data_IF_566434287385
#
_entry.id   IF_566434287385
#
_cell.length_a   1.000
_cell.length_b   1.000
_cell.length_c   1.000
_cell.angle_alpha   90.00
_cell.angle_beta   90.00
_cell.angle_gamma   90.00
#
_symmetry.space_group_name_H-M   'P 1'
#
loop_
_entity.id
_entity.type
_entity.pdbx_description
1 polymer ?
#
# COMPACT_ATOMS: atom_id res chain seq x y z
N UNK A 1 21.46 -22.16 6.94
CA UNK A 1 21.57 -21.40 5.74
C UNK A 1 21.15 -19.92 5.57
N UNK A 2 22.08 -19.53 4.86
CA UNK A 2 22.15 -18.04 4.32
C UNK A 2 21.48 -17.41 3.29
N UNK A 3 20.08 -17.06 3.70
CA UNK A 3 18.96 -16.35 2.53
C UNK A 3 19.58 -15.65 1.81
N UNK A 4 19.30 -15.38 0.42
CA UNK A 4 19.49 -14.01 -0.70
C UNK A 4 18.56 -12.90 0.02
N UNK A 5 17.72 -12.83 0.26
CA UNK A 5 17.30 -11.50 1.22
C UNK A 5 15.86 -12.39 2.23
N UNK A 6 16.38 -11.24 3.38
CA UNK A 6 15.32 -10.92 4.65
C UNK A 6 14.27 -10.05 4.68
N UNK A 7 12.98 -10.27 4.26
CA UNK A 7 11.99 -9.22 4.34
C UNK A 7 11.76 -9.12 5.80
N UNK A 8 11.69 -8.12 6.49
CA UNK A 8 11.02 -7.43 8.03
C UNK A 8 9.35 -6.79 8.11
N UNK A 9 8.53 -7.57 8.52
CA UNK A 9 7.25 -7.40 8.74
C UNK A 9 6.58 -8.07 7.88
N UNK A 10 5.57 -8.96 7.90
CA UNK A 10 4.68 -9.84 7.60
C UNK A 10 3.04 -9.23 7.31
N UNK A 11 3.31 -7.86 6.65
CA UNK A 11 2.00 -7.17 6.14
C UNK A 11 2.22 -7.17 4.96
N UNK A 12 0.89 -6.58 4.24
CA UNK A 12 0.96 -6.60 2.87
C UNK A 12 2.14 -6.26 2.15
N UNK A 13 2.88 -5.21 2.77
CA UNK A 13 3.96 -5.02 1.40
C UNK A 13 4.99 -6.23 1.70
N UNK A 14 5.09 -6.29 2.95
CA UNK A 14 6.43 -7.69 2.65
C UNK A 14 6.12 -8.80 2.62
N UNK A 15 4.76 -8.97 2.87
CA UNK A 15 4.59 -11.08 2.56
C UNK A 15 4.46 -10.40 0.57
N UNK A 16 3.85 -9.54 0.31
CA UNK A 16 4.15 -8.79 -1.27
C UNK A 16 5.32 -9.57 -1.81
N UNK A 17 6.20 -8.34 -1.65
CA UNK A 17 7.38 -7.88 -2.12
C UNK A 17 8.12 -9.56 -1.66
N UNK A 18 7.66 -10.36 -0.71
CA UNK A 18 8.25 -11.54 -0.46
C UNK A 18 7.84 -12.60 -1.79
N UNK A 19 6.62 -12.52 -2.04
CA UNK A 19 5.92 -13.21 -3.17
C UNK A 19 6.38 -13.13 -4.93
N UNK A 20 6.87 -11.78 -4.81
CA UNK A 20 7.19 -11.36 -6.48
C UNK A 20 8.80 -11.74 -6.58
N UNK A 21 9.56 -11.19 -5.28
CA UNK A 21 11.13 -11.50 -4.95
C UNK A 21 11.24 -13.56 -5.23
N UNK A 22 10.33 -13.92 -4.35
CA UNK A 22 10.51 -15.49 -4.89
C UNK A 22 10.08 -16.04 -6.13
N UNK A 23 8.76 -15.87 -6.81
CA UNK A 23 8.58 -15.74 -8.03
C UNK A 23 9.46 -15.73 -8.90
N UNK A 24 10.75 -14.68 -8.77
CA UNK A 24 11.53 -14.30 -9.56
C UNK A 24 13.32 -15.31 -9.41
N UNK A 25 12.74 -16.31 -8.12
CA UNK A 25 13.59 -17.36 -8.01
C UNK A 25 14.25 -16.66 -7.06
N UNK A 26 13.87 -15.71 -6.21
CA UNK A 26 15.27 -15.09 -5.20
C UNK A 26 14.68 -16.03 -3.72
N UNK A 27 15.57 -16.27 -3.27
CA UNK A 27 15.43 -17.32 -1.55
C UNK A 27 15.34 -16.11 -0.78
N UNK A 28 13.92 -16.51 -0.08
CA UNK A 28 13.39 -15.38 0.98
C UNK A 28 12.72 -15.68 2.19
N UNK A 29 12.91 -14.96 3.36
CA UNK A 29 13.09 -15.15 4.48
C UNK A 29 11.96 -14.02 4.91
N UNK A 30 11.06 -14.12 5.54
CA UNK A 30 9.89 -12.88 6.27
C UNK A 30 10.10 -13.39 7.47
N UNK A 31 10.49 -12.47 8.44
CA UNK A 31 10.54 -12.18 9.65
C UNK A 31 9.46 -11.67 10.38
N UNK A 32 8.47 -11.98 10.70
CA UNK A 32 7.19 -11.09 11.60
C UNK A 32 7.62 -11.18 13.18
N UNK A 33 7.17 -10.14 13.44
CA UNK A 33 7.23 -10.21 15.57
C UNK A 33 5.96 -10.62 16.16
N UNK A 34 4.76 -10.62 15.13
CA UNK A 34 3.51 -11.28 15.38
C UNK A 34 3.20 -12.23 14.90
N UNK A 35 1.83 -12.20 14.41
CA UNK A 35 1.36 -13.29 13.29
C UNK A 35 1.13 -12.00 11.91
N UNK A 36 0.79 -12.55 11.20
CA UNK A 36 0.51 -12.02 9.85
C UNK A 36 -0.17 -11.24 9.77
N UNK A 37 -0.55 -10.26 8.72
CA UNK A 37 -1.74 -9.21 9.34
C UNK A 37 -2.32 -8.39 10.24
N UNK A 38 -1.39 -8.62 11.72
CA UNK A 38 -2.07 -8.42 12.64
C UNK A 38 -2.23 -6.64 13.06
N UNK A 39 -1.58 -5.86 12.22
CA UNK A 39 -1.03 -4.71 12.50
C UNK A 39 -1.96 -3.56 10.89
N UNK A 40 -1.40 -2.57 10.67
CA UNK A 40 -2.63 -1.90 9.70
C UNK A 40 -2.89 -2.29 8.36
N UNK A 41 -2.42 -3.16 8.18
CA UNK A 41 -2.40 -4.53 7.01
C UNK A 41 -3.81 -4.87 6.69
N UNK A 42 -4.03 -5.68 8.08
CA UNK A 42 -5.60 -6.47 8.96
C UNK A 42 -6.20 -5.09 9.47
N UNK A 43 -6.20 -4.24 9.61
CA UNK A 43 -7.01 -2.80 10.14
C UNK A 43 -6.94 -1.76 9.55
N UNK A 44 -7.27 -1.71 8.08
CA UNK A 44 -7.80 -1.10 7.42
C UNK A 44 -9.09 -0.94 6.68
N UNK A 45 -9.77 0.22 6.07
CA UNK A 45 -11.00 -0.02 5.33
C UNK A 45 -10.75 -0.84 3.61
N UNK A 46 -9.19 -1.44 3.91
CA UNK A 46 -9.19 -2.11 1.90
C UNK A 46 -9.76 -1.58 0.68
N UNK A 47 -9.42 0.23 1.10
CA UNK A 47 -9.49 1.57 -0.20
C UNK A 47 -8.43 0.99 -1.43
N UNK A 48 -8.76 1.18 -2.39
CA UNK A 48 -8.08 1.62 -3.59
C UNK A 48 -7.83 2.77 -4.39
N UNK A 49 -7.17 3.45 -3.52
CA UNK A 49 -7.40 4.90 -4.55
C UNK A 49 -6.07 5.36 -4.99
N UNK A 50 -6.50 6.10 -6.24
CA UNK A 50 -5.58 6.41 -6.73
C UNK A 50 -5.25 7.96 -7.32
N UNK A 51 -5.99 8.63 -6.38
CA UNK A 51 -6.53 10.02 -6.69
C UNK A 51 -5.95 11.00 -5.77
N UNK A 52 -5.33 12.06 -5.56
CA UNK A 52 -4.58 13.04 -4.96
C UNK A 52 -4.93 13.02 -3.94
N UNK A 53 -4.65 12.89 -2.35
CA UNK A 53 -5.04 13.47 -0.87
C UNK A 53 -5.73 14.66 -1.20
N UNK A 54 -7.20 14.79 -0.67
CA UNK A 54 -7.40 15.95 -0.55
C UNK A 54 -7.11 16.76 0.12
N UNK A 55 -7.11 16.48 1.21
CA UNK A 55 -6.60 17.15 2.39
C UNK A 55 -4.96 17.80 2.52
N UNK A 56 -4.47 16.90 1.85
CA UNK A 56 -3.09 17.71 1.81
C UNK A 56 -2.53 18.26 0.30
N UNK A 57 -3.58 18.18 -0.55
CA UNK A 57 -3.88 19.23 -1.47
C UNK A 57 -4.41 20.52 -1.29
N UNK A 58 -5.43 20.29 -0.80
CA UNK A 58 -5.98 21.99 0.34
C UNK A 58 -5.02 22.48 0.84
N UNK A 59 -4.06 21.98 1.82
CA UNK A 59 -3.13 22.16 2.61
C UNK A 59 -1.92 22.91 2.11
N UNK A 60 -1.49 22.53 1.15
CA UNK A 60 0.50 22.12 0.80
C UNK A 60 -0.47 22.97 -0.64
N UNK A 61 -1.06 22.95 -1.72
CA UNK A 61 -1.35 23.49 -2.70
C UNK A 61 -1.03 22.82 -4.22
N UNK A 62 -0.96 23.11 -5.32
CA UNK A 62 -0.47 22.61 -6.60
C UNK A 62 0.73 22.55 -6.56
N UNK A 63 1.65 22.93 -5.83
CA UNK A 63 3.25 22.63 -6.21
C UNK A 63 3.43 21.45 -5.68
N UNK A 64 2.72 21.22 -4.12
CA UNK A 64 2.77 19.76 -3.89
C UNK A 64 2.10 18.58 -4.54
N UNK A 65 1.10 18.82 -5.42
CA UNK A 65 0.72 17.96 -6.27
C UNK A 65 1.30 17.78 -7.46
N UNK A 66 2.49 18.54 -8.01
CA UNK A 66 2.83 18.19 -8.99
C UNK A 66 4.00 17.41 -8.48
N UNK A 67 4.55 17.27 -7.11
CA UNK A 67 5.52 16.54 -6.91
C UNK A 67 4.97 15.17 -6.54
N UNK A 68 3.69 14.84 -6.03
CA UNK A 68 2.55 13.60 -6.18
C UNK A 68 2.13 13.07 -7.50
N UNK A 69 2.18 13.79 -8.57
CA UNK A 69 1.95 13.25 -9.62
C UNK A 69 2.73 11.82 -10.31
N UNK A 70 4.17 11.75 -9.99
CA UNK A 70 4.60 10.41 -10.11
C UNK A 70 3.94 9.09 -9.53
N UNK A 71 3.74 9.32 -8.24
CA UNK A 71 3.14 8.53 -7.09
C UNK A 71 1.25 8.23 -7.66
N UNK A 72 0.72 9.13 -8.05
CA UNK A 72 -0.82 9.09 -9.07
C UNK A 72 -0.61 7.61 -9.90
N UNK A 73 0.36 7.77 -10.78
CA UNK A 73 0.97 6.81 -11.88
C UNK A 73 1.41 5.42 -11.29
N UNK A 74 1.59 5.16 -10.28
CA UNK A 74 1.88 4.38 -9.71
C UNK A 74 0.93 3.90 -8.80
N UNK A 75 -0.13 4.08 -8.73
CA UNK A 75 -1.33 4.23 -7.93
C UNK A 75 -2.26 3.04 -8.77
N UNK A 76 -2.43 4.09 -10.22
CA UNK A 76 -3.14 3.93 -11.28
C UNK A 76 -2.70 2.28 -11.82
N UNK A 77 -1.45 2.12 -11.68
CA UNK A 77 -1.10 0.84 -11.96
C UNK A 77 -1.25 -0.19 -11.30
N UNK A 78 -0.95 0.08 -10.06
CA UNK A 78 -1.50 -0.95 -8.59
C UNK A 78 -2.61 -1.30 -8.53
N UNK A 79 -3.43 -0.34 -9.15
CA UNK A 79 -5.32 -0.61 -9.36
C UNK A 79 -5.17 -1.57 -10.21
N UNK A 80 -4.50 -1.50 -11.66
CA UNK A 80 -4.82 -2.54 -12.48
C UNK A 80 -4.13 -3.62 -12.11
N UNK A 81 -3.29 -4.17 -11.47
CA UNK A 81 -2.97 -5.10 -10.69
C UNK A 81 -3.62 -5.95 -9.99
N UNK A 82 -4.52 -5.61 -9.28
CA UNK A 82 -5.13 -5.83 -8.18
C UNK A 82 -6.71 -6.21 -9.05
N UNK A 83 -6.80 -5.61 -10.00
CA UNK A 83 -8.35 -6.58 -10.99
C UNK A 83 -7.97 -7.87 -11.37
N UNK A 84 -6.36 -8.59 -11.26
CA UNK A 84 -5.85 -10.00 -11.71
C UNK A 84 -5.41 -10.48 -10.87
N UNK A 85 -4.95 -10.21 -9.67
CA UNK A 85 -4.74 -10.31 -8.15
C UNK A 85 -4.88 -11.90 -7.88
N UNK A 86 -6.23 -11.93 -7.77
CA UNK A 86 -7.14 -13.26 -7.47
C UNK A 86 -6.64 -14.10 -7.87
N UNK A 87 -6.83 -13.84 -9.10
CA UNK A 87 -6.06 -15.21 -9.91
C UNK A 87 -4.91 -15.50 -9.88
N UNK A 88 -4.05 -14.26 -10.02
CA UNK A 88 -2.71 -14.71 -9.82
C UNK A 88 -2.47 -15.54 -8.57
N UNK A 89 -2.83 -15.10 -7.59
CA UNK A 89 -2.81 -15.61 -6.13
C UNK A 89 -3.87 -16.69 -5.74
N UNK A 90 -4.26 -17.20 -6.68
CA UNK A 90 -5.64 -18.21 -6.68
C UNK A 90 -6.00 -17.93 -5.42
N UNK A 91 -6.68 -16.47 -5.11
CA UNK A 91 -7.64 -16.15 -4.24
C UNK A 91 -8.69 -15.66 -4.32
N UNK A 92 -9.89 -15.72 -3.58
CA UNK A 92 -10.64 -14.55 -3.59
C UNK A 92 -10.04 -13.22 -2.84
N UNK A 93 -10.02 -12.01 -3.24
CA UNK A 93 -9.62 -11.32 -2.36
C UNK A 93 -10.83 -10.07 -2.69
N UNK A 94 -11.76 -10.38 -2.78
CA UNK A 94 -13.53 -9.41 -3.00
C UNK A 94 -13.00 -8.08 -3.80
N UNK A 95 -12.43 -8.31 -4.80
CA UNK A 95 -11.63 -6.56 -5.33
C UNK A 95 -13.11 -6.54 -5.61
N UNK A 96 -13.32 -4.86 -5.70
CA UNK A 96 -14.72 -4.62 -6.17
C UNK A 96 -14.37 -2.72 -6.55
N UNK A 97 -13.95 -2.69 -7.97
CA UNK A 97 -14.05 -1.78 -7.96
C UNK A 97 -15.06 -0.71 -9.22
N UNK A 98 -15.62 0.00 -8.38
CA UNK A 98 -16.80 0.66 -8.28
C UNK A 98 -16.83 2.11 -8.28
N UNK A 99 -15.54 2.16 -8.09
CA UNK A 99 -15.45 3.54 -8.22
C UNK A 99 -14.70 4.87 -6.89
N UNK A 100 -14.67 5.19 -6.85
CA UNK A 100 -14.46 6.33 -5.61
C UNK A 100 -15.09 8.11 -5.62
N UNK A 101 -15.62 8.42 -4.65
CA UNK A 101 -16.15 9.62 -4.82
C UNK A 101 -15.98 10.74 -3.99
N UNK A 102 -15.03 11.57 -4.44
CA UNK A 102 -15.59 12.61 -3.01
C UNK A 102 -16.17 13.64 -3.86
N UNK A 103 -16.69 14.16 -2.44
CA UNK A 103 -18.02 15.51 -2.79
C UNK A 103 -17.59 16.16 -1.72
N UNK A 104 -18.25 17.46 -2.19
CA UNK A 104 -18.04 19.01 -1.97
C UNK A 104 -19.53 19.49 -1.36
N UNK A 105 -18.93 19.95 -0.01
CA UNK A 105 -20.27 20.61 0.46
C UNK A 105 -20.39 22.31 0.19
N UNK A 106 -19.31 23.17 -0.52
CA UNK A 106 -19.35 24.50 -0.66
C UNK A 106 -18.98 24.55 -1.79
N UNK A 107 -19.28 25.98 -2.41
CA UNK A 107 -18.45 26.20 -3.62
C UNK A 107 -17.13 26.20 -3.79
N UNK A 108 -16.12 26.48 -2.50
CA UNK A 108 -14.75 26.43 -2.45
C UNK A 108 -14.20 25.22 -2.11
N UNK A 109 -14.91 23.99 -1.72
CA UNK A 109 -14.85 22.68 -1.85
C UNK A 109 -14.52 22.30 -3.12
N UNK A 110 -15.50 22.42 -4.16
CA UNK A 110 -15.83 22.06 -5.40
C UNK A 110 -14.64 22.91 -6.28
N UNK A 111 -14.25 23.87 -5.82
CA UNK A 111 -13.18 24.78 -6.70
C UNK A 111 -11.67 23.82 -6.55
N UNK A 112 -11.75 23.54 -5.39
CA UNK A 112 -10.63 22.81 -4.79
C UNK A 112 -10.50 21.42 -5.54
N UNK A 113 -11.44 20.49 -5.59
CA UNK A 113 -11.74 19.60 -6.24
C UNK A 113 -11.74 19.61 -7.63
N UNK A 114 -12.19 20.37 -8.60
CA UNK A 114 -12.08 20.97 -9.48
C UNK A 114 -10.10 21.31 -10.37
N UNK A 115 -9.66 21.86 -9.13
CA UNK A 115 -8.09 22.24 -9.34
C UNK A 115 -7.40 20.62 -9.24
N UNK A 116 -8.13 20.02 -8.30
CA UNK A 116 -7.32 18.68 -7.80
C UNK A 116 -7.47 17.63 -9.37
N UNK A 117 -8.68 17.57 -9.96
CA UNK A 117 -9.39 16.65 -11.09
C UNK A 117 -7.98 17.06 -12.53
N UNK A 118 -7.75 18.23 -12.39
CA UNK A 118 -6.98 18.92 -13.80
C UNK A 118 -5.75 17.89 -13.15
N UNK A 119 -5.25 17.98 -12.17
CA UNK A 119 -3.75 17.19 -12.24
C UNK A 119 -3.72 15.68 -12.11
N UNK A 120 -5.06 15.09 -11.86
CA UNK A 120 -5.72 13.94 -11.33
C UNK A 120 -5.55 13.44 -13.18
N UNK A 121 -6.21 14.27 -13.98
CA UNK A 121 -6.17 14.03 -15.35
C UNK A 121 -5.04 14.24 -16.45
N UNK A 122 -4.56 15.24 -15.79
CA UNK A 122 -2.62 15.36 -16.33
C UNK A 122 -1.74 13.63 -16.49
N UNK A 123 -2.28 12.83 -15.20
CA UNK A 123 -1.82 11.97 -15.01
C UNK A 123 -2.22 10.45 -15.58
N UNK A 124 -3.11 10.83 -16.60
CA UNK A 124 -4.29 9.66 -16.78
C UNK A 124 -5.17 9.07 -16.20
N UNK A 125 -5.51 9.87 -14.90
CA UNK A 125 -6.89 8.93 -14.60
C UNK A 125 -7.95 9.76 -15.18
N UNK A 126 -9.06 8.90 -14.73
CA UNK A 126 -10.64 9.30 -15.32
C UNK A 126 -10.84 9.99 -14.73
N UNK A 127 -11.19 11.05 -14.32
CA UNK A 127 -11.93 11.92 -13.35
C UNK A 127 -13.25 12.32 -13.69
N UNK A 128 -14.40 12.22 -13.36
CA UNK A 128 -15.86 12.41 -13.51
C UNK A 128 -16.26 13.77 -12.61
N UNK A 129 -16.70 14.96 -13.23
CA UNK A 129 -16.50 15.81 -12.22
C UNK A 129 -18.43 15.56 -11.97
N UNK A 130 -18.92 15.78 -11.13
CA UNK A 130 -20.70 15.42 -10.76
C UNK A 130 -21.22 16.54 -10.10
N UNK A 131 -22.12 17.23 -10.34
CA UNK A 131 -23.05 17.90 -9.75
C UNK A 131 -23.79 17.48 -8.77
N UNK A 132 -25.01 17.89 -8.16
CA UNK A 132 -26.07 17.81 -7.68
C UNK A 132 -27.31 16.33 -7.73
N UNK A 133 -27.23 16.62 -8.83
CA UNK A 133 -28.23 15.92 -10.02
C UNK A 133 -27.43 14.34 -9.93
N UNK A 134 -26.21 14.36 -10.37
CA UNK A 134 -25.62 13.22 -10.64
C UNK A 134 -25.35 11.99 -9.50
N UNK A 135 -24.76 13.03 -8.52
CA UNK A 135 -24.29 12.75 -6.46
C UNK A 135 -26.15 11.47 -6.15
N UNK A 136 -27.25 12.14 -6.50
CA UNK A 136 -28.29 11.93 -6.19
C UNK A 136 -28.45 10.70 -6.99
N UNK A 137 -28.19 10.35 -8.19
CA UNK A 137 -28.65 9.66 -9.43
C UNK A 137 -27.77 8.36 -8.72
N UNK A 138 -26.24 8.72 -8.65
CA UNK A 138 -25.25 7.63 -8.35
C UNK A 138 -24.85 7.13 -7.33
N UNK A 139 -25.01 7.77 -6.29
CA UNK A 139 -24.86 7.72 -4.56
C UNK A 139 -25.97 8.17 -3.98
N UNK A 140 -27.19 7.98 -4.29
CA UNK A 140 -28.20 7.94 -3.40
C UNK A 140 -28.39 8.28 -1.54
N UNK A 141 -26.98 7.73 -0.92
CA UNK A 141 -26.93 7.49 0.35
C UNK A 141 -26.22 8.44 0.61
N UNK A 142 -25.14 9.65 -0.27
CA UNK A 142 -24.94 10.50 0.52
C UNK A 142 -25.65 11.58 0.64
N UNK A 143 -25.77 12.68 1.77
CA UNK A 143 -26.02 14.14 1.94
C UNK A 143 -27.02 14.59 0.67
N UNK A 144 -28.06 15.52 1.04
CA UNK A 144 -28.49 16.09 0.22
C UNK A 144 -27.80 17.84 0.67
N UNK A 145 -26.91 17.57 1.34
CA UNK A 145 -26.64 18.92 1.59
C UNK A 145 -25.07 18.72 0.83
N UNK A 146 -24.75 18.09 -0.36
CA UNK A 146 -23.68 17.78 -1.17
C UNK A 146 -23.91 18.61 -2.40
N UNK A 147 -23.04 19.42 -2.63
CA UNK A 147 -23.66 20.02 -4.41
C UNK A 147 -22.67 19.79 -5.64
N UNK A 148 -22.10 19.05 -5.19
CA UNK A 148 -20.86 18.56 -6.06
C UNK A 148 -19.85 17.50 -5.62
N UNK A 149 -19.16 16.69 -6.96
CA UNK A 149 -18.11 16.07 -6.01
C UNK A 149 -17.43 15.59 -7.73
N UNK A 150 -16.10 15.11 -6.94
CA UNK A 150 -15.16 14.32 -8.41
C UNK A 150 -15.30 12.29 -8.39
N UNK A 151 -15.34 11.72 -9.08
CA UNK A 151 -15.75 10.13 -8.68
C UNK A 151 -15.06 10.02 -9.78
N UNK A 152 -13.95 9.01 -9.58
CA UNK A 152 -12.77 8.12 -10.26
C UNK A 152 -13.03 6.98 -10.27
N UNK A 153 -13.68 6.20 -11.70
CA UNK A 153 -14.34 4.47 -11.64
C UNK A 153 -13.37 3.92 -11.69
N UNK A 154 -12.05 4.37 -11.38
CA UNK A 154 -10.93 2.96 -11.46
C UNK A 154 -11.07 2.71 -10.06
N UNK A 155 -11.40 3.19 -8.96
CA UNK A 155 -11.11 3.27 -7.93
C UNK A 155 -12.17 2.06 -6.93
N UNK A 156 -11.47 1.76 -6.17
CA UNK A 156 -12.62 0.78 -4.97
C UNK A 156 -11.85 0.29 -3.42
N UNK A 157 -12.17 -1.37 -3.71
CA UNK A 157 -11.39 -2.04 -2.26
C UNK A 157 -11.52 -2.82 -2.81
N UNK A 158 -10.38 -3.37 -1.66
CA UNK A 158 -10.09 -5.22 -1.64
C UNK A 158 -10.38 -5.88 -0.41
N UNK A 159 -10.79 -6.98 -0.07
CA UNK A 159 -10.74 -7.35 1.87
C UNK A 159 -9.32 -7.30 2.19
N UNK A 160 -8.71 -6.49 3.42
CA UNK A 160 -8.00 -6.73 3.47
C UNK A 160 -7.54 -7.51 4.42
N UNK A 161 -8.94 -8.67 5.06
CA UNK A 161 -7.97 -9.83 5.89
C UNK A 161 -7.88 -10.92 4.89
N UNK A 162 -8.17 -11.02 3.27
CA UNK A 162 -7.79 -11.88 2.95
C UNK A 162 -6.76 -11.46 2.03
N UNK A 163 -6.11 -10.32 1.21
CA UNK A 163 -4.80 -9.72 0.76
C UNK A 163 -3.60 -10.51 1.14
N UNK A 164 -3.35 -10.13 2.44
CA UNK A 164 -2.33 -10.46 2.91
C UNK A 164 -1.91 -11.84 3.42
N UNK A 165 -2.57 -12.60 3.85
CA UNK A 165 -2.89 -13.98 3.80
C UNK A 165 -2.88 -14.99 2.45
N UNK A 166 -3.18 -14.00 1.61
CA UNK A 166 -3.29 -15.16 -0.14
C UNK A 166 -1.69 -14.58 -0.99
N UNK A 167 -1.07 -13.54 -0.38
CA UNK A 167 0.30 -13.51 -0.64
C UNK A 167 1.27 -14.40 0.11
N UNK A 168 0.64 -14.18 1.67
CA UNK A 168 1.86 -15.55 2.11
C UNK A 168 1.40 -16.77 1.70
N UNK A 169 0.50 -16.64 1.39
CA UNK A 169 0.21 -18.32 1.11
C UNK A 169 0.98 -18.47 -0.37
N UNK A 170 0.79 -17.66 -1.11
CA UNK A 170 1.47 -18.16 -2.30
C UNK A 170 2.95 -18.10 -2.44
N UNK A 171 3.56 -16.97 -1.62
CA UNK A 171 5.22 -16.79 -1.66
C UNK A 171 5.64 -18.13 -0.59
N UNK A 172 4.64 -18.77 0.24
CA UNK A 172 5.18 -19.93 0.32
C UNK A 172 5.09 -21.17 -0.07
N UNK A 173 4.10 -21.17 -1.24
CA UNK A 173 4.03 -22.05 -2.83
C UNK A 173 5.24 -21.65 -3.68
N UNK A 174 6.15 -20.20 -3.11
CA UNK A 174 7.61 -20.22 -4.25
C UNK A 174 8.36 -20.23 -3.02
N UNK A 175 8.21 -20.76 -2.26
CA UNK A 175 9.37 -21.61 -1.27
C UNK A 175 9.97 -20.10 0.11
N UNK A 176 9.41 -19.44 -0.06
CA UNK A 176 9.47 -18.72 1.06
C UNK A 176 9.69 -19.10 2.01
N UNK A 177 9.89 -18.84 3.00
CA UNK A 177 10.48 -19.01 4.77
C UNK A 177 9.76 -17.66 4.91
N UNK A 178 8.39 -18.55 6.21
CA UNK A 178 7.91 -17.26 7.00
C UNK A 178 7.97 -17.53 8.66
N UNK A 179 8.85 -16.62 9.04
CA UNK A 179 8.82 -16.82 10.57
C UNK A 179 8.18 -16.06 11.28
N UNK A 180 6.99 -16.51 11.88
CA UNK A 180 6.27 -15.53 13.00
C UNK A 180 6.75 -15.36 13.99
N UNK A 181 6.15 -14.66 15.04
CA UNK A 181 6.56 -14.25 16.77
C UNK A 181 8.32 -14.00 16.70
N UNK A 182 9.17 -13.63 15.42
CA UNK A 182 10.38 -13.52 15.38
C UNK A 182 10.50 -12.00 15.13
N UNK A 183 10.43 -11.82 16.54
CA UNK A 183 10.75 -10.23 16.67
C UNK A 183 12.38 -9.86 16.26
N UNK A 184 12.58 -8.60 15.76
CA UNK A 184 13.77 -8.51 14.95
C UNK A 184 14.77 -7.37 16.47
N UNK A 185 15.74 -8.18 16.82
CA UNK A 185 16.14 -6.85 18.55
C UNK A 185 17.26 -6.61 17.52
N UNK A 186 17.96 -7.01 16.98
CA UNK A 186 19.24 -6.45 16.15
C UNK A 186 19.34 -6.29 15.07
N UNK A 187 20.20 -5.78 14.05
CA UNK A 187 21.01 -6.47 12.63
C UNK A 187 22.33 -6.00 12.21
N UNK A 188 23.09 -6.47 12.06
CA UNK A 188 24.61 -6.19 12.30
C UNK A 188 24.65 -6.76 10.77
N UNK A 189 25.72 -5.72 10.01
CA UNK A 189 26.68 -5.91 8.93
C UNK A 189 27.34 -6.43 8.76
N UNK A 190 27.74 -7.74 7.96
CA UNK A 190 28.72 -8.62 7.65
C UNK A 190 29.53 -8.52 6.51
N UNK A 191 30.73 -9.73 6.66
CA UNK A 191 31.61 -9.08 5.28
C UNK A 191 30.84 -9.93 4.27
N UNK A 192 29.72 -10.32 4.16
CA UNK A 192 28.48 -11.02 3.28
C UNK A 192 27.57 -10.89 3.15
N UNK A 193 27.13 -10.12 3.75
CA UNK A 193 25.48 -9.42 4.26
C UNK A 193 25.43 -8.89 5.54
N UNK A 194 24.08 -9.75 6.12
CA UNK A 194 23.76 -8.90 7.29
C UNK A 194 23.43 -10.01 7.84
N UNK A 195 23.54 -9.95 9.36
CA UNK A 195 23.03 -11.30 10.25
C UNK A 195 21.70 -10.10 11.13
N UNK A 196 20.86 -10.86 11.29
CA UNK A 196 19.61 -10.56 11.78
C UNK A 196 19.57 -10.71 13.36
N UNK A 197 19.04 -10.31 14.22
CA UNK A 197 19.17 -10.76 15.95
C UNK A 197 17.56 -10.91 16.06
N UNK A 198 17.23 -12.07 16.15
CA UNK A 198 15.55 -12.42 16.58
C UNK A 198 15.21 -12.97 18.05
N UNK A 199 14.22 -12.79 18.42
CA UNK A 199 13.56 -13.33 19.59
C UNK A 199 13.73 -14.77 19.42
N UNK A 200 13.88 -15.37 18.24
CA UNK A 200 14.13 -16.62 17.69
C UNK A 200 15.52 -17.30 17.07
N UNK A 201 16.46 -16.45 17.21
CA UNK A 201 17.83 -16.63 16.57
C UNK A 201 18.25 -15.86 16.11
N UNK A 202 19.21 -16.14 15.32
CA UNK A 202 20.07 -15.38 14.23
C UNK A 202 19.76 -15.43 13.00
N UNK A 203 19.19 -15.06 12.21
CA UNK A 203 18.84 -15.22 10.46
C UNK A 203 19.63 -14.66 9.80
N UNK A 204 20.64 -14.72 8.47
CA UNK A 204 21.03 -14.07 7.81
C UNK A 204 21.10 -14.35 6.76
N UNK A 205 21.43 -12.92 5.51
CA UNK A 205 21.29 -12.53 4.33
C UNK A 205 21.81 -12.16 3.75
N UNK A 206 22.27 -11.78 2.76
CA UNK A 206 22.74 -10.95 1.69
C UNK A 206 22.22 -9.61 1.61
N UNK A 207 20.64 -8.97 1.45
CA UNK A 207 20.17 -8.40 1.71
C UNK A 207 18.98 -7.69 2.38
N UNK A 208 18.79 -7.01 2.91
CA UNK A 208 17.42 -7.04 4.05
C UNK A 208 16.30 -5.94 3.69
N UNK A 209 15.13 -6.24 3.20
CA UNK A 209 14.15 -5.50 2.97
C UNK A 209 13.52 -4.70 4.16
N UNK A 210 13.48 -3.73 4.63
CA UNK A 210 12.64 -2.91 5.74
C UNK A 210 11.05 -2.67 5.53
N UNK A 211 10.26 -3.52 5.34
CA UNK A 211 8.52 -3.29 5.34
C UNK A 211 8.14 -3.30 6.49
N UNK A 212 8.49 -3.15 7.98
CA UNK A 212 8.23 -2.99 9.05
C UNK A 212 6.95 -2.22 9.62
N UNK A 213 6.27 -1.36 8.48
CA UNK A 213 5.46 -0.56 8.92
C UNK A 213 5.61 0.28 9.72
N UNK A 214 4.70 1.09 10.86
CA UNK A 214 5.28 1.86 11.62
C UNK A 214 6.83 2.11 12.72
N UNK A 215 7.08 0.78 12.44
CA UNK A 215 8.95 0.07 13.22
C UNK A 215 9.72 0.65 12.06
N UNK A 216 9.48 0.73 10.72
CA UNK A 216 10.51 1.18 9.88
C UNK A 216 11.42 2.00 10.11
N UNK A 217 11.47 3.20 10.68
CA UNK A 217 12.28 4.29 11.27
C UNK A 217 13.50 3.30 12.63
N UNK A 218 12.61 2.36 13.61
CA UNK A 218 13.43 1.86 14.69
C UNK A 218 14.07 0.63 14.27
N UNK A 219 13.87 -0.19 13.00
CA UNK A 219 14.57 -0.99 12.03
C UNK A 219 15.55 -0.22 11.31
N UNK A 220 15.35 0.44 10.79
CA UNK A 220 16.97 1.59 9.99
C UNK A 220 17.82 1.76 11.09
N UNK A 221 17.03 2.23 12.11
CA UNK A 221 18.12 3.18 13.35
C UNK A 221 19.19 1.93 13.66
N UNK A 222 18.85 0.62 13.53
CA UNK A 222 19.84 -0.42 13.69
C UNK A 222 20.82 -0.48 12.79
N UNK A 223 20.86 -0.10 11.75
CA UNK A 223 22.03 0.15 11.02
C UNK A 223 22.40 1.44 10.71
N UNK A 224 22.03 2.50 11.34
CA UNK A 224 22.69 3.62 11.61
C UNK A 224 21.75 4.57 10.82
N UNK A 225 20.92 3.95 10.07
CA UNK A 225 19.92 4.98 9.16
C UNK A 225 18.54 5.82 9.89
N UNK A 226 18.88 6.75 9.69
CA UNK A 226 18.21 7.79 9.43
C UNK A 226 16.54 7.94 8.58
N UNK A 227 15.13 7.79 9.53
CA UNK A 227 14.43 8.14 8.21
C UNK A 227 13.64 9.00 8.44
N UNK A 228 13.59 9.99 9.25
CA UNK A 228 13.29 11.73 9.54
C UNK A 228 13.28 12.60 9.02
N UNK A 229 14.29 12.01 7.54
CA UNK A 229 13.97 13.01 6.63
C UNK A 229 13.45 12.16 5.33
N UNK A 230 13.20 11.01 5.29
CA UNK A 230 12.10 10.35 4.53
C UNK A 230 10.37 10.56 4.57
N UNK A 231 10.14 12.06 4.33
CA UNK A 231 8.92 12.07 4.37
C UNK A 231 8.21 12.60 3.24
#
# INVERSE_FOLDING_TARGET
MMADVIVIGGGLAGCATAYYLAADGVDVTVLERFDLNMLASGSNAGSLHAQIPHDPFVRYGEGWAKNYASTVSLLAKSITMWRGLGDELGADLEVKLRGGLLVARTAEDMRAIERKARHERAQGLEIQLFDRADIAREAPYVSEDMIGGAFCPDEGKANPFAATPAFARAARRCGVRIERQAAVLGIARTSRGYDVATSKGVFSARRVVNAAGSDAGRIAAMLGVDLADVQ
#
